data_IF_222971699258
#
_entry.id   IF_222971699258
#
_cell.length_a   1.000
_cell.length_b   1.000
_cell.length_c   1.000
_cell.angle_alpha   90.00
_cell.angle_beta   90.00
_cell.angle_gamma   90.00
#
_symmetry.space_group_name_H-M   'P 1'
#
loop_
_entity.id
_entity.type
_entity.pdbx_description
1 polymer ?
#
# COMPACT_ATOMS: atom_id res chain seq x y z
N UNK A 1 28.50 3.80 1.06
CA UNK A 1 30.11 3.74 0.99
C UNK A 1 29.85 3.95 2.51
N UNK A 2 30.59 3.29 3.21
CA UNK A 2 31.23 3.19 4.39
C UNK A 2 32.85 3.39 3.93
N UNK A 3 33.49 5.10 4.09
CA UNK A 3 34.61 5.12 3.39
C UNK A 3 35.59 4.39 3.64
N UNK A 4 36.35 4.46 2.89
CA UNK A 4 37.83 3.35 2.02
C UNK A 4 38.27 2.64 3.56
N UNK A 5 38.19 3.16 4.82
CA UNK A 5 39.12 3.25 5.64
C UNK A 5 38.65 1.77 6.43
N UNK A 6 39.58 1.00 6.51
CA UNK A 6 39.74 -0.04 7.42
C UNK A 6 40.23 0.53 8.73
N UNK A 7 38.85 0.18 9.70
CA UNK A 7 38.75 0.46 11.43
C UNK A 7 38.98 -0.55 11.54
N UNK A 8 39.65 -0.53 12.97
CA UNK A 8 40.93 -1.55 14.41
C UNK A 8 40.37 -1.47 15.21
N UNK A 9 39.67 -2.41 15.90
CA UNK A 9 38.99 -2.77 17.11
C UNK A 9 39.49 -3.59 17.65
N UNK A 10 39.99 -3.61 19.15
CA UNK A 10 40.37 -4.43 20.24
C UNK A 10 39.23 -4.59 21.65
N UNK A 11 38.99 -6.26 21.47
CA UNK A 11 37.71 -6.24 22.42
C UNK A 11 38.52 -7.10 23.63
N UNK A 12 38.15 -6.90 25.32
CA UNK A 12 38.99 -6.96 26.16
C UNK A 12 38.43 -7.80 27.45
N UNK A 13 37.78 -8.34 28.26
CA UNK A 13 37.69 -9.09 29.09
C UNK A 13 37.35 -8.16 30.30
N UNK A 14 36.72 -7.84 31.32
CA UNK A 14 36.50 -7.05 32.34
C UNK A 14 37.62 -7.57 33.50
N UNK A 15 38.02 -8.78 32.98
CA UNK A 15 39.35 -9.03 34.20
C UNK A 15 40.84 -8.71 33.43
N UNK A 16 40.57 -8.01 32.35
CA UNK A 16 41.97 -7.56 31.09
C UNK A 16 42.62 -8.95 30.48
N UNK A 17 41.82 -10.03 30.64
CA UNK A 17 42.61 -10.95 30.18
C UNK A 17 41.89 -12.03 28.75
N UNK A 18 41.44 -10.86 27.72
CA UNK A 18 41.17 -11.37 26.45
C UNK A 18 41.41 -10.05 25.81
N UNK A 19 42.30 -10.16 24.21
CA UNK A 19 42.33 -9.18 23.36
C UNK A 19 42.42 -9.89 21.96
N UNK A 20 41.06 -9.95 21.35
CA UNK A 20 41.19 -9.97 19.76
C UNK A 20 41.35 -8.56 19.57
N UNK A 21 42.05 -8.63 18.42
CA UNK A 21 41.83 -7.20 17.28
C UNK A 21 41.26 -7.74 15.74
N UNK A 22 40.11 -7.00 15.68
CA UNK A 22 39.42 -7.01 14.69
C UNK A 22 39.78 -6.20 13.44
N UNK A 23 39.73 -6.04 12.46
CA UNK A 23 40.01 -5.33 11.01
C UNK A 23 38.78 -5.85 10.26
N UNK A 24 38.08 -4.61 10.25
CA UNK A 24 36.70 -4.23 9.78
C UNK A 24 37.50 -3.87 7.98
N UNK A 25 36.99 -4.24 7.03
CA UNK A 25 37.12 -4.01 5.78
C UNK A 25 36.17 -4.42 4.28
N UNK A 26 36.55 -3.84 3.35
CA UNK A 26 35.68 -4.10 1.96
C UNK A 26 34.94 -5.70 2.30
N UNK A 27 35.85 -6.76 2.33
CA UNK A 27 35.53 -8.19 2.32
C UNK A 27 35.41 -8.56 3.47
N UNK A 28 35.31 -7.95 4.43
CA UNK A 28 35.19 -8.69 5.66
C UNK A 28 35.86 -8.35 7.01
N UNK A 29 35.99 -9.41 7.97
CA UNK A 29 36.60 -8.67 9.04
C UNK A 29 37.15 -9.52 9.22
N UNK A 30 38.70 -9.28 9.23
CA UNK A 30 39.88 -9.79 9.92
C UNK A 30 39.86 -10.44 11.26
N UNK A 31 40.16 -11.30 11.83
CA UNK A 31 40.36 -11.23 13.24
C UNK A 31 41.50 -11.90 13.79
N UNK A 32 42.64 -11.26 14.45
CA UNK A 32 43.46 -11.42 14.76
C UNK A 32 43.66 -11.58 16.87
N UNK A 33 44.14 -12.91 16.69
CA UNK A 33 44.22 -13.50 18.57
C UNK A 33 45.81 -12.91 18.55
N UNK A 34 46.16 -12.75 19.63
CA UNK A 34 47.46 -12.65 20.61
C UNK A 34 47.74 -14.43 20.84
N UNK A 35 49.02 -14.22 20.39
CA UNK A 35 49.57 -15.76 20.61
C UNK A 35 49.84 -15.78 21.71
N UNK A 36 49.02 -16.86 22.30
CA UNK A 36 48.74 -17.13 23.60
C UNK A 36 49.38 -19.29 23.94
N UNK A 37 50.02 -19.57 24.66
CA UNK A 37 50.63 -20.76 24.60
C UNK A 37 49.71 -21.34 25.68
N UNK A 38 48.76 -21.97 25.16
CA UNK A 38 47.83 -22.53 25.87
C UNK A 38 47.97 -24.04 26.14
N UNK A 39 48.55 -24.61 27.08
CA UNK A 39 48.40 -26.02 28.09
C UNK A 39 46.91 -26.43 27.56
N UNK A 40 47.17 -27.31 27.03
CA UNK A 40 45.48 -28.31 26.97
C UNK A 40 45.41 -28.39 28.71
N UNK A 41 44.02 -28.27 28.88
CA UNK A 41 43.49 -28.55 29.61
C UNK A 41 42.42 -29.49 29.08
N UNK A 42 42.83 -30.23 28.65
CA UNK A 42 41.96 -31.82 28.42
C UNK A 42 41.07 -32.15 29.69
N UNK A 43 39.42 -31.92 29.48
CA UNK A 43 38.31 -32.40 29.99
C UNK A 43 37.59 -32.50 29.16
N UNK A 44 36.79 -33.61 29.11
CA UNK A 44 35.82 -34.28 28.16
C UNK A 44 34.64 -33.78 27.49
N UNK A 45 34.08 -34.12 26.75
CA UNK A 45 33.04 -33.23 25.69
C UNK A 45 31.45 -33.57 26.30
N UNK A 46 30.71 -32.60 26.14
CA UNK A 46 29.41 -32.81 25.92
C UNK A 46 28.83 -32.76 24.61
N UNK A 47 28.85 -33.56 23.67
CA UNK A 47 28.20 -33.34 22.56
C UNK A 47 28.81 -32.67 21.23
N UNK A 48 29.78 -33.74 20.56
CA UNK A 48 30.42 -33.56 19.52
C UNK A 48 29.65 -33.46 18.31
N UNK A 49 29.97 -32.61 17.22
CA UNK A 49 30.25 -33.04 15.97
C UNK A 49 31.07 -31.70 15.92
N UNK A 50 32.34 -32.17 15.04
CA UNK A 50 33.21 -31.47 14.29
C UNK A 50 32.73 -30.56 12.85
N UNK A 51 32.58 -29.78 13.15
CA UNK A 51 33.29 -28.27 12.05
C UNK A 51 34.40 -28.83 11.74
N UNK A 52 35.50 -29.43 11.24
CA UNK A 52 36.89 -29.22 11.14
C UNK A 52 37.46 -27.87 10.89
N UNK A 53 37.63 -26.96 11.86
CA UNK A 53 38.63 -26.26 12.26
C UNK A 53 40.00 -26.39 11.90
N UNK A 54 40.60 -25.97 9.99
CA UNK A 54 41.79 -25.99 10.23
C UNK A 54 42.76 -25.32 11.36
N UNK A 55 43.60 -26.02 12.16
CA UNK A 55 44.35 -25.56 12.99
C UNK A 55 45.40 -24.34 11.88
N UNK A 56 45.71 -23.57 11.93
CA UNK A 56 46.26 -22.87 11.32
C UNK A 56 47.26 -22.34 12.36
N UNK A 57 48.06 -22.75 12.75
CA UNK A 57 48.87 -22.25 13.73
C UNK A 57 49.30 -20.89 13.28
N UNK A 58 49.14 -19.60 14.16
CA UNK A 58 48.86 -18.47 13.76
C UNK A 58 48.19 -17.55 12.88
N UNK A 59 47.54 -18.24 12.55
CA UNK A 59 46.32 -17.86 11.78
C UNK A 59 45.58 -16.75 12.46
N UNK A 60 45.37 -15.85 11.33
CA UNK A 60 44.21 -14.72 10.88
C UNK A 60 43.07 -15.49 10.46
N UNK A 61 42.12 -15.32 11.13
CA UNK A 61 40.50 -15.61 10.61
C UNK A 61 39.75 -14.73 9.94
N UNK A 62 39.55 -14.88 8.31
CA UNK A 62 38.46 -14.12 7.16
C UNK A 62 37.33 -14.10 7.39
N UNK A 63 36.29 -14.06 8.50
CA UNK A 63 34.79 -13.78 8.22
C UNK A 63 34.36 -12.85 7.41
N UNK A 64 33.20 -13.36 6.18
CA UNK A 64 32.18 -12.44 5.40
C UNK A 64 31.34 -11.86 6.47
N UNK A 65 30.88 -10.75 6.18
CA UNK A 65 29.74 -9.85 6.57
C UNK A 65 29.04 -10.17 6.14
N UNK A 66 27.75 -11.24 6.50
CA UNK A 66 26.70 -11.75 6.47
C UNK A 66 25.62 -10.10 6.60
N UNK A 67 25.13 -9.70 5.49
CA UNK A 67 24.19 -8.58 5.51
C UNK A 67 23.00 -9.20 6.53
N UNK A 68 22.49 -8.48 7.01
CA UNK A 68 21.03 -8.36 7.99
C UNK A 68 20.97 -8.78 9.16
N UNK A 69 22.49 -8.51 10.05
CA UNK A 69 22.04 -8.92 11.80
C UNK A 69 22.38 -7.32 12.08
N UNK A 70 21.62 -6.64 12.82
CA UNK A 70 21.60 -5.84 13.47
C UNK A 70 22.67 -5.76 15.04
N UNK A 71 23.07 -7.05 14.97
CA UNK A 71 24.55 -6.73 16.08
C UNK A 71 25.96 -8.08 15.62
N UNK A 72 26.92 -7.13 16.30
CA UNK A 72 28.66 -8.26 16.44
C UNK A 72 28.29 -9.26 16.90
N UNK A 73 28.40 -10.48 16.73
CA UNK A 73 28.55 -12.13 16.91
C UNK A 73 30.23 -11.83 17.73
N UNK A 74 30.13 -12.30 18.92
CA UNK A 74 31.38 -12.61 18.92
C UNK A 74 32.03 -14.14 18.72
N UNK A 75 32.88 -14.34 18.26
CA UNK A 75 33.91 -15.43 18.36
C UNK A 75 33.44 -16.27 19.59
N UNK A 76 33.24 -18.05 18.96
CA UNK A 76 32.88 -19.04 19.94
C UNK A 76 34.69 -19.12 20.91
N UNK A 77 35.45 -18.92 20.69
CA UNK A 77 37.03 -19.08 21.22
C UNK A 77 36.90 -17.72 22.05
N UNK A 78 36.23 -16.47 21.99
CA UNK A 78 36.46 -15.71 22.82
C UNK A 78 35.36 -15.31 23.96
N UNK A 79 33.87 -16.03 23.51
CA UNK A 79 33.14 -16.32 24.26
C UNK A 79 33.11 -17.44 25.78
N UNK A 80 33.74 -18.68 25.53
CA UNK A 80 34.76 -19.37 25.91
C UNK A 80 35.64 -18.84 26.60
N UNK A 81 36.83 -18.06 26.19
CA UNK A 81 37.99 -17.52 27.20
C UNK A 81 36.70 -16.35 28.35
N UNK A 82 35.83 -15.39 28.07
CA UNK A 82 35.38 -14.75 28.69
C UNK A 82 34.07 -15.67 29.41
N UNK A 83 33.95 -16.76 29.27
CA UNK A 83 33.26 -17.45 30.37
C UNK A 83 31.83 -17.07 30.10
N UNK A 84 31.26 -16.75 29.19
CA UNK A 84 29.60 -16.32 28.79
C UNK A 84 28.76 -17.20 29.13
N UNK A 85 29.18 -18.67 29.29
CA UNK A 85 28.28 -19.53 29.34
C UNK A 85 27.83 -19.50 31.03
N UNK A 86 28.95 -19.32 31.87
CA UNK A 86 28.95 -18.93 32.84
C UNK A 86 27.86 -18.43 33.66
N UNK A 87 27.76 -16.92 32.89
CA UNK A 87 27.52 -15.70 32.96
C UNK A 87 27.64 -14.63 32.49
N UNK A 88 26.65 -13.83 31.79
CA UNK A 88 26.92 -12.49 30.81
C UNK A 88 27.41 -11.56 31.49
N UNK A 89 28.29 -11.30 30.74
CA UNK A 89 29.57 -10.35 31.26
C UNK A 89 29.02 -8.81 30.19
N UNK A 90 29.65 -7.78 30.29
CA UNK A 90 30.67 -6.67 29.51
C UNK A 90 31.36 -6.71 28.72
N UNK A 91 31.65 -6.49 27.52
CA UNK A 91 33.41 -6.46 27.14
C UNK A 91 33.45 -4.76 26.68
N UNK A 92 34.61 -4.80 27.38
CA UNK A 92 35.23 -3.70 26.72
C UNK A 92 35.95 -3.45 25.34
N UNK A 93 35.42 -2.14 24.62
CA UNK A 93 35.73 -2.12 23.79
C UNK A 93 36.63 -1.05 23.52
N UNK A 94 37.58 -1.22 22.49
CA UNK A 94 38.78 -0.08 22.54
C UNK A 94 38.77 -0.03 20.70
N UNK A 95 38.58 1.29 20.34
CA UNK A 95 38.49 2.17 18.78
C UNK A 95 39.74 2.72 18.71
N UNK A 96 40.37 1.79 18.33
CA UNK A 96 42.10 2.18 17.81
C UNK A 96 42.47 3.32 16.84
N UNK A 97 41.25 3.42 15.86
CA UNK A 97 41.46 3.91 14.66
C UNK A 97 41.13 5.38 14.90
N UNK A 98 40.48 5.85 16.26
CA UNK A 98 39.99 7.50 16.25
C UNK A 98 41.40 7.83 17.28
N UNK A 99 41.65 9.17 17.30
CA UNK A 99 42.38 9.80 17.59
C UNK A 99 42.53 11.14 18.75
N UNK A 100 41.92 10.90 19.89
CA UNK A 100 42.66 10.23 20.78
C UNK A 100 41.73 8.34 20.68
N UNK A 101 42.36 7.64 21.21
CA UNK A 101 41.43 6.06 20.87
C UNK A 101 40.01 6.11 22.37
N UNK A 102 39.23 5.68 21.73
CA UNK A 102 37.84 5.61 22.38
C UNK A 102 37.66 4.43 23.08
N UNK A 103 37.22 3.99 24.24
CA UNK A 103 36.80 3.20 25.25
C UNK A 103 35.53 2.75 25.30
N UNK A 104 34.89 2.21 25.03
CA UNK A 104 33.43 2.06 25.92
C UNK A 104 33.05 0.44 26.60
N UNK A 105 32.40 0.28 27.15
CA UNK A 105 32.06 -0.89 27.27
C UNK A 105 30.41 -1.23 27.09
N UNK A 106 30.49 -2.51 26.17
CA UNK A 106 28.86 -2.84 26.00
C UNK A 106 28.72 -4.48 26.36
N UNK A 107 27.23 -4.70 26.50
CA UNK A 107 26.48 -6.31 27.37
C UNK A 107 27.06 -7.34 26.40
N UNK A 108 26.60 -8.09 27.01
CA UNK A 108 27.06 -9.41 26.22
C UNK A 108 25.25 -10.09 26.05
N UNK A 109 24.74 -10.54 25.09
CA UNK A 109 23.51 -11.60 24.82
C UNK A 109 23.87 -12.91 24.48
N UNK A 110 22.92 -13.90 24.84
CA UNK A 110 23.17 -15.03 24.64
C UNK A 110 21.72 -15.53 23.69
N UNK A 111 22.19 -15.95 22.24
CA UNK A 111 21.88 -16.69 21.06
C UNK A 111 21.40 -18.00 21.15
N UNK A 112 20.32 -18.42 20.82
CA UNK A 112 20.53 -19.71 20.12
C UNK A 112 20.76 -19.72 18.88
N UNK A 113 21.51 -21.03 18.49
CA UNK A 113 21.91 -21.36 16.73
C UNK A 113 20.96 -21.87 16.48
N UNK A 114 20.79 -21.23 15.08
CA UNK A 114 19.80 -21.68 14.03
C UNK A 114 19.85 -23.28 13.79
N UNK A 115 20.67 -24.27 13.80
CA UNK A 115 20.37 -25.54 14.08
C UNK A 115 19.77 -26.11 15.33
N UNK A 116 19.29 -25.37 15.95
CA UNK A 116 19.01 -25.70 17.68
C UNK A 116 19.63 -26.29 18.16
N UNK A 117 20.53 -26.14 18.55
CA UNK A 117 21.93 -27.22 19.10
C UNK A 117 23.21 -25.93 19.34
N UNK A 118 22.74 -25.76 21.02
CA UNK A 118 23.69 -24.71 21.41
C UNK A 118 23.40 -23.17 21.33
N UNK A 119 24.34 -22.81 22.39
CA UNK A 119 24.19 -20.94 22.08
C UNK A 119 25.33 -20.26 21.82
N UNK A 120 25.34 -19.49 21.17
CA UNK A 120 26.17 -17.71 20.90
C UNK A 120 26.09 -16.89 21.63
N UNK A 121 26.99 -15.54 21.22
CA UNK A 121 26.80 -14.74 21.90
C UNK A 121 27.15 -13.77 21.01
N UNK A 122 26.50 -12.19 21.71
CA UNK A 122 26.60 -11.19 20.36
C UNK A 122 26.93 -10.04 21.77
N UNK A 123 26.82 -8.72 20.99
CA UNK A 123 26.90 -7.29 21.88
C UNK A 123 25.45 -7.02 22.04
N UNK A 124 25.23 -6.15 23.14
CA UNK A 124 23.44 -5.89 23.48
C UNK A 124 23.38 -4.74 22.53
N UNK A 125 23.95 -4.01 22.43
CA UNK A 125 23.55 -2.68 21.62
C UNK A 125 24.58 -2.25 20.76
N UNK A 126 24.53 -2.93 19.30
CA UNK A 126 24.97 -2.15 17.95
C UNK A 126 25.02 -0.80 17.84
N UNK A 127 24.09 -0.30 17.57
CA UNK A 127 23.58 1.64 17.79
C UNK A 127 24.91 1.80 18.60
N UNK A 128 25.07 1.15 19.73
CA UNK A 128 25.63 2.42 20.96
C UNK A 128 27.38 1.88 20.05
N UNK A 129 27.67 0.48 19.71
CA UNK A 129 29.02 0.72 19.29
C UNK A 129 29.57 1.27 18.19
N UNK A 130 28.52 1.08 16.75
CA UNK A 130 28.60 1.67 15.74
C UNK A 130 28.55 3.53 16.19
N UNK A 131 27.80 4.21 16.88
CA UNK A 131 27.96 5.66 17.18
C UNK A 131 29.20 6.02 18.11
N UNK A 132 29.83 4.62 18.52
CA UNK A 132 31.21 4.99 19.67
C UNK A 132 32.00 5.12 18.60
N UNK A 133 31.60 4.22 17.31
CA UNK A 133 33.19 4.01 16.26
C UNK A 133 33.22 5.14 15.41
N UNK A 134 32.23 6.30 15.84
CA UNK A 134 32.20 7.29 14.62
C UNK A 134 31.85 6.67 13.32
N UNK A 135 31.42 5.78 12.92
CA UNK A 135 31.60 5.35 11.33
C UNK A 135 30.24 6.24 10.92
N UNK A 136 29.93 6.89 10.24
CA UNK A 136 29.03 7.33 9.33
C UNK A 136 28.67 5.85 8.56
N UNK A 137 27.66 5.05 8.64
CA UNK A 137 27.20 3.78 7.55
C UNK A 137 26.47 5.08 6.58
N UNK A 138 27.47 5.32 5.83
CA UNK A 138 26.80 6.08 4.21
C UNK A 138 26.20 4.16 3.45
N UNK A 139 24.63 3.82 4.43
CA UNK A 139 24.04 2.66 3.53
C UNK A 139 24.48 3.19 2.09
N UNK A 140 25.27 2.10 1.38
CA UNK A 140 24.90 2.46 -0.03
C UNK A 140 23.26 2.15 -0.77
N UNK A 141 23.35 2.73 -2.22
CA UNK A 141 22.25 2.84 -2.35
C UNK A 141 21.36 1.62 -2.78
N UNK A 142 21.10 0.48 -1.43
CA UNK A 142 20.59 -0.46 -1.57
C UNK A 142 20.07 -1.01 -2.70
N UNK A 143 20.11 -1.72 -3.30
CA UNK A 143 19.23 -2.09 -4.98
C UNK A 143 17.89 -1.92 -4.87
N UNK A 144 16.87 -0.74 -5.73
CA UNK A 144 16.01 -0.54 -5.60
C UNK A 144 14.88 -1.91 -6.04
N UNK A 145 13.58 -2.44 -4.87
CA UNK A 145 13.62 -3.51 -5.09
C UNK A 145 11.83 -3.25 -5.57
N UNK A 146 11.29 -3.74 -6.43
CA UNK A 146 9.94 -3.43 -6.45
C UNK A 146 8.74 -4.23 -6.10
N UNK A 147 7.79 -3.90 -5.77
CA UNK A 147 6.94 -4.17 -4.27
C UNK A 147 6.47 -6.15 -4.59
N UNK A 148 6.73 -6.12 -5.75
CA UNK A 148 6.03 -7.39 -5.66
C UNK A 148 7.15 -8.58 -5.76
N UNK A 149 8.59 -7.86 -5.38
CA UNK A 149 9.54 -8.87 -5.08
C UNK A 149 9.75 -8.77 -3.54
N UNK A 150 8.62 -7.77 -3.09
CA UNK A 150 9.44 -8.05 -0.93
C UNK A 150 8.69 -9.24 -0.29
N UNK A 151 9.77 -9.35 0.03
CA UNK A 151 8.88 -10.70 1.19
C UNK A 151 9.58 -10.67 2.89
N UNK A 152 8.42 -11.20 3.59
CA UNK A 152 8.49 -10.67 5.21
C UNK A 152 9.41 -11.31 5.49
N UNK A 153 10.69 -11.80 5.15
CA UNK A 153 11.79 -12.66 5.73
C UNK A 153 12.89 -11.81 5.32
N UNK A 154 12.77 -10.61 4.54
CA UNK A 154 13.73 -9.77 4.29
C UNK A 154 13.67 -8.32 4.95
N UNK A 155 14.54 -7.92 5.19
CA UNK A 155 14.56 -6.45 5.94
C UNK A 155 15.77 -5.72 5.22
N UNK A 156 15.32 -4.37 5.39
CA UNK A 156 16.28 -3.35 5.12
C UNK A 156 16.35 -3.17 3.61
N UNK A 157 15.09 -3.50 2.85
CA UNK A 157 14.24 -2.98 1.52
C UNK A 157 14.81 -1.11 0.85
N UNK A 158 15.26 -0.96 0.21
CA UNK A 158 15.14 0.59 -0.43
C UNK A 158 13.98 0.14 -1.64
N UNK A 159 12.96 1.07 -1.54
CA UNK A 159 11.62 0.99 -2.85
C UNK A 159 12.17 2.57 -3.09
N UNK A 160 11.12 2.59 -4.61
CA UNK A 160 11.18 3.86 -4.97
C UNK A 160 9.40 3.91 -4.92
N UNK A 161 8.55 4.97 -4.89
CA UNK A 161 7.52 4.58 -4.98
C UNK A 161 6.64 5.73 -5.25
N UNK A 162 5.36 6.14 -5.81
CA UNK A 162 4.12 6.86 -6.15
C UNK A 162 3.13 7.38 -5.11
N UNK A 163 2.98 7.67 -4.74
CA UNK A 163 1.62 7.79 -3.92
C UNK A 163 0.30 8.37 -4.47
N UNK A 164 -0.57 7.20 -4.78
CA UNK A 164 -1.37 7.22 -5.88
C UNK A 164 -2.91 7.77 -5.05
N UNK A 165 -2.75 7.24 -3.94
CA UNK A 165 -4.11 7.63 -2.91
C UNK A 165 -3.36 8.40 -1.00
N UNK A 166 -3.78 9.00 -0.94
CA UNK A 166 -3.76 9.65 0.33
C UNK A 166 -4.75 9.56 1.41
N UNK A 167 -5.31 9.14 2.53
CA UNK A 167 -5.97 9.43 3.58
C UNK A 167 -5.66 9.32 5.14
N UNK A 168 -5.94 10.66 5.81
CA UNK A 168 -5.86 10.15 7.61
C UNK A 168 -7.58 9.29 8.00
N UNK A 169 -6.79 8.66 9.31
CA UNK A 169 -7.82 7.75 10.20
C UNK A 169 -7.71 8.50 11.54
N UNK A 170 -8.82 8.98 11.79
CA UNK A 170 -9.32 9.67 13.11
C UNK A 170 -8.36 9.08 14.38
N UNK A 171 -8.15 9.37 15.19
CA UNK A 171 -8.06 8.72 16.78
C UNK A 171 -9.58 8.28 16.77
N UNK A 172 -9.49 6.78 17.62
CA UNK A 172 -10.92 6.81 18.02
C UNK A 172 -11.45 7.47 19.19
N UNK A 173 -10.38 7.84 20.53
CA UNK A 173 -10.92 9.04 20.93
C UNK A 173 -10.82 10.19 21.19
N UNK A 174 -10.66 10.53 19.55
CA UNK A 174 -10.49 12.20 19.13
C UNK A 174 -10.53 12.17 17.65
N UNK A 175 -11.90 12.61 17.00
CA UNK A 175 -11.97 12.79 16.13
C UNK A 175 -11.07 13.83 15.39
N UNK A 176 -10.73 14.82 15.61
CA UNK A 176 -10.28 16.05 16.03
C UNK A 176 -8.21 15.60 15.43
N UNK A 177 -7.64 14.57 15.98
CA UNK A 177 -6.35 14.08 16.11
C UNK A 177 -6.55 12.56 14.74
N UNK A 178 -4.92 13.14 13.72
CA UNK A 178 -4.79 12.42 13.14
C UNK A 178 -4.35 11.53 13.46
N UNK A 179 -4.62 9.99 13.66
CA UNK A 179 -4.08 8.96 14.26
C UNK A 179 -2.80 8.03 13.21
N UNK A 180 -3.34 8.03 11.64
CA UNK A 180 -2.52 7.25 10.64
C UNK A 180 -2.65 7.94 9.54
N UNK A 181 -1.52 8.17 8.83
CA UNK A 181 -1.85 8.04 7.40
C UNK A 181 -1.71 6.72 6.43
N UNK A 182 -2.88 6.61 5.90
CA UNK A 182 -3.14 5.47 5.12
C UNK A 182 -2.99 5.39 3.66
N UNK A 183 -2.45 5.01 2.57
CA UNK A 183 -1.90 5.44 1.23
C UNK A 183 -2.18 3.93 0.73
N UNK A 184 -2.24 4.02 -0.55
CA UNK A 184 -1.79 3.43 -1.77
C UNK A 184 -1.10 4.03 -2.51
N UNK A 185 0.34 3.10 -2.50
CA UNK A 185 2.35 3.55 -3.34
C UNK A 185 1.86 2.53 -4.23
N UNK A 186 2.43 3.18 -5.27
CA UNK A 186 3.11 2.65 -6.61
C UNK A 186 4.62 2.78 -7.04
N UNK A 187 5.13 1.56 -7.90
CA UNK A 187 5.97 1.30 -8.37
C UNK A 187 6.29 1.91 -9.74
N UNK A 188 7.58 1.63 -10.20
CA UNK A 188 7.84 1.88 -11.79
C UNK A 188 7.41 0.94 -12.60
N UNK A 189 6.90 -0.39 -12.33
CA UNK A 189 6.00 -1.56 -12.59
C UNK A 189 4.65 -1.34 -12.98
N UNK A 190 3.96 -0.35 -11.75
CA UNK A 190 2.74 0.00 -11.70
C UNK A 190 2.21 -1.28 -10.88
N UNK A 191 2.55 -1.76 -10.39
CA UNK A 191 2.07 -2.42 -8.82
C UNK A 191 2.06 -1.41 -7.61
N UNK A 192 1.07 -1.90 -7.13
CA UNK A 192 0.33 -0.97 -6.36
C UNK A 192 0.56 -2.01 -4.91
N UNK A 193 0.86 -1.55 -3.95
CA UNK A 193 0.37 -1.81 -2.97
C UNK A 193 -0.22 -1.28 -1.54
N UNK A 194 -0.81 -1.22 -0.50
CA UNK A 194 -0.99 -0.50 0.62
C UNK A 194 -0.23 -0.06 1.50
N UNK A 195 0.12 1.35 2.06
CA UNK A 195 1.05 1.37 3.09
C UNK A 195 -0.03 2.23 4.21
N UNK A 196 0.64 2.30 5.00
CA UNK A 196 0.71 3.38 6.22
C UNK A 196 1.43 3.60 7.53
N UNK A 197 1.80 4.86 7.91
CA UNK A 197 1.99 5.44 9.13
C UNK A 197 1.52 5.98 10.01
N UNK A 198 1.69 5.89 11.40
CA UNK A 198 1.23 6.45 12.34
C UNK A 198 1.88 7.97 12.45
N UNK A 199 0.79 8.62 13.12
CA UNK A 199 0.75 10.12 12.51
C UNK A 199 2.42 10.58 13.87
N UNK A 200 2.45 9.71 14.63
CA UNK A 200 3.75 9.98 15.64
C UNK A 200 4.85 9.74 15.01
N UNK A 201 5.12 8.55 13.71
CA UNK A 201 6.21 8.06 12.92
C UNK A 201 6.50 9.22 12.22
N UNK A 202 5.67 10.03 11.43
CA UNK A 202 5.69 10.55 10.14
C UNK A 202 6.34 12.30 10.53
N UNK A 203 6.19 12.95 11.93
CA UNK A 203 6.33 14.53 12.02
C UNK A 203 7.83 14.73 11.26
N UNK A 204 8.75 14.11 10.70
CA UNK A 204 9.87 14.38 10.35
C UNK A 204 9.35 14.67 8.79
N UNK A 205 9.08 13.77 7.83
CA UNK A 205 8.54 13.64 6.62
C UNK A 205 6.97 13.78 6.15
N UNK A 206 5.92 13.79 7.09
CA UNK A 206 4.80 14.43 7.06
C UNK A 206 4.46 15.13 6.07
N UNK A 207 5.11 16.41 5.39
CA UNK A 207 4.99 17.31 4.05
C UNK A 207 5.29 16.36 2.65
N UNK A 208 6.17 15.52 3.03
CA UNK A 208 6.50 14.44 1.37
C UNK A 208 5.05 14.02 1.56
N UNK A 209 4.19 13.74 2.54
CA UNK A 209 3.00 12.64 2.30
C UNK A 209 1.33 13.48 1.52
N UNK A 210 1.80 13.60 0.12
CA UNK A 210 1.25 13.93 -0.48
C UNK A 210 1.02 13.23 -2.00
N UNK A 211 -0.33 13.25 -2.37
CA UNK A 211 -0.44 12.26 -3.50
C UNK A 211 0.20 12.91 -4.77
N UNK A 212 0.76 11.47 -5.47
CA UNK A 212 1.44 11.92 -7.05
C UNK A 212 2.90 11.87 -7.00
N UNK A 213 3.09 12.41 -5.20
CA UNK A 213 4.43 12.29 -5.26
C UNK A 213 5.72 11.09 -5.07
N UNK A 214 6.42 11.48 -4.96
CA UNK A 214 7.48 10.23 -5.66
C UNK A 214 8.44 10.42 -4.27
N UNK A 215 8.62 8.91 -3.90
CA UNK A 215 9.19 9.05 -2.69
C UNK A 215 10.21 7.64 -2.81
N UNK A 216 11.88 7.83 -2.22
CA UNK A 216 12.34 6.87 -1.39
C UNK A 216 12.14 6.55 -0.39
N UNK A 217 12.06 5.29 -0.33
CA UNK A 217 11.52 4.65 1.17
C UNK A 217 12.55 4.01 1.48
N UNK A 218 13.49 3.69 2.82
CA UNK A 218 14.56 3.06 3.12
C UNK A 218 14.14 2.28 4.50
N UNK A 219 14.47 1.56 4.40
CA UNK A 219 14.15 -0.35 5.58
C UNK A 219 11.98 0.51 5.92
N UNK A 220 11.25 0.33 4.82
CA UNK A 220 9.97 -0.28 5.58
C UNK A 220 10.03 -1.38 6.03
N UNK A 221 9.04 -1.48 7.17
CA UNK A 221 8.42 -2.99 7.59
C UNK A 221 7.47 -3.35 6.59
N UNK A 222 7.50 -4.86 6.65
CA UNK A 222 6.19 -5.53 5.48
C UNK A 222 5.50 -6.34 7.19
N UNK A 223 4.17 -6.47 6.31
CA UNK A 223 3.21 -7.22 7.47
C UNK A 223 2.32 -7.92 6.64
N UNK A 224 1.21 -8.92 6.72
CA UNK A 224 0.21 -9.36 6.02
C UNK A 224 -0.67 -8.31 6.25
N UNK A 225 -1.48 -8.56 4.88
CA UNK A 225 -2.56 -7.09 5.08
C UNK A 225 -3.83 -7.78 5.52
N UNK A 226 -4.18 -8.12 6.50
CA UNK A 226 -5.42 -8.87 7.16
C UNK A 226 -6.92 -8.15 7.41
N UNK A 227 -6.83 -7.08 6.69
CA UNK A 227 -7.84 -6.07 6.62
C UNK A 227 -9.19 -6.52 5.80
N UNK A 228 -10.38 -6.58 6.33
CA UNK A 228 -11.40 -6.97 5.50
C UNK A 228 -11.85 -6.72 4.00
N UNK A 229 -11.22 -5.26 3.69
CA UNK A 229 -11.26 -4.48 2.60
C UNK A 229 -9.91 -4.73 2.27
N UNK A 230 -9.24 -4.30 0.80
CA UNK A 230 -8.24 -5.07 0.33
C UNK A 230 -8.05 -4.07 -1.10
N UNK A 231 -7.14 -2.87 -1.08
CA UNK A 231 -7.43 -1.48 -1.69
C UNK A 231 -6.29 -2.17 -3.04
N UNK A 232 -5.57 -2.38 -2.95
CA UNK A 232 -4.26 -3.20 -3.34
C UNK A 232 -4.72 -4.60 -3.86
N UNK A 233 -4.26 -5.11 -5.04
CA UNK A 233 -3.65 -7.07 -5.40
C UNK A 233 -2.79 -6.94 -4.44
N UNK A 234 -2.59 -8.60 -4.04
CA UNK A 234 -1.52 -8.79 -3.04
C UNK A 234 -2.04 -8.71 -1.27
N UNK A 235 -1.22 -9.76 -0.80
CA UNK A 235 -1.18 -9.94 0.76
C UNK A 235 -0.21 -9.32 2.00
N UNK A 236 0.30 -8.60 1.34
CA UNK A 236 1.44 -7.64 2.21
C UNK A 236 0.91 -6.03 2.14
N UNK A 237 1.45 -5.39 3.41
CA UNK A 237 1.56 -4.34 3.59
C UNK A 237 2.55 -3.25 3.87
N UNK A 238 2.87 -2.16 3.53
CA UNK A 238 3.90 -1.57 4.07
C UNK A 238 3.98 -0.75 4.92
N UNK A 239 4.61 -0.82 6.37
CA UNK A 239 4.25 0.09 7.43
C UNK A 239 6.09 0.75 7.60
N UNK A 240 5.47 2.33 7.76
CA UNK A 240 6.71 3.51 7.94
C UNK A 240 7.05 3.48 9.67
N UNK A 241 7.74 3.27 10.39
CA UNK A 241 8.16 2.92 11.39
C UNK A 241 9.14 3.84 11.85
N UNK A 242 9.49 4.19 12.70
CA UNK A 242 10.62 5.04 13.26
C UNK A 242 12.53 5.46 12.78
N UNK A 243 12.36 3.74 12.20
CA UNK A 243 13.66 3.75 11.76
C UNK A 243 13.65 3.79 10.26
N UNK A 244 12.45 3.90 9.41
CA UNK A 244 12.21 4.59 7.84
C UNK A 244 12.55 5.70 7.49
N UNK A 245 13.12 5.24 6.46
CA UNK A 245 13.94 6.75 5.96
C UNK A 245 13.00 7.16 4.83
N UNK A 246 12.70 8.10 4.64
CA UNK A 246 11.34 8.79 3.95
C UNK A 246 12.04 9.83 2.96
N UNK A 247 12.43 10.26 1.93
CA UNK A 247 13.24 11.23 1.10
C UNK A 247 12.48 11.24 -0.34
N UNK A 248 12.64 12.53 -0.62
CA UNK A 248 11.91 12.80 -2.06
C UNK A 248 12.50 12.31 -3.19
N UNK A 249 12.04 11.71 -4.13
CA UNK A 249 12.56 10.82 -5.23
C UNK A 249 12.25 12.45 -6.70
N UNK A 250 13.07 12.42 -7.45
CA UNK A 250 12.60 13.48 -8.33
C UNK A 250 12.28 13.01 -9.91
N UNK A 251 12.83 11.88 -9.51
CA UNK A 251 12.50 10.58 -10.56
C UNK A 251 11.09 10.23 -10.96
N UNK A 252 10.30 10.09 -11.95
CA UNK A 252 8.93 9.68 -12.56
C UNK A 252 8.81 8.17 -12.55
N UNK A 253 7.82 7.98 -11.40
CA UNK A 253 7.50 6.30 -11.20
C UNK A 253 6.37 5.80 -11.56
N UNK A 254 5.97 4.92 -12.38
CA UNK A 254 4.65 4.59 -12.93
C UNK A 254 4.09 5.53 -13.80
N UNK A 255 2.37 5.80 -13.39
CA UNK A 255 2.06 6.24 -14.27
C UNK A 255 1.36 7.69 -12.98
N UNK A 256 1.27 8.97 -13.62
CA UNK A 256 0.65 9.99 -12.54
C UNK A 256 -0.29 9.54 -11.63
N UNK A 257 -1.60 9.27 -12.33
CA UNK A 257 -2.25 8.52 -11.47
C UNK A 257 -3.04 7.30 -11.02
N UNK A 258 -2.10 6.83 -11.58
CA UNK A 258 -1.95 5.00 -11.67
C UNK A 258 -3.13 4.24 -11.43
N UNK A 259 -4.17 4.80 -12.57
CA UNK A 259 -5.29 4.33 -13.68
C UNK A 259 -4.85 2.67 -13.80
N UNK A 260 -5.57 1.53 -13.60
CA UNK A 260 -5.95 0.40 -13.66
C UNK A 260 -7.27 0.03 -14.24
N UNK A 261 -7.45 0.24 -15.52
CA UNK A 261 -8.98 0.71 -15.87
C UNK A 261 -9.31 -1.12 -16.43
N UNK A 262 -10.38 -1.52 -15.83
CA UNK A 262 -10.69 -2.56 -15.81
C UNK A 262 -11.95 -2.53 -16.99
N UNK A 263 -12.05 -3.40 -18.18
CA UNK A 263 -12.74 -3.18 -19.40
C UNK A 263 -14.18 -3.90 -18.17
N UNK A 264 -15.46 -3.39 -18.95
CA UNK A 264 -16.69 -3.97 -18.05
C UNK A 264 -16.97 -5.23 -18.33
N UNK A 265 -16.65 -6.00 -19.82
CA UNK A 265 -16.77 -7.30 -19.67
C UNK A 265 -15.59 -8.90 -19.17
N UNK A 266 -14.73 -7.80 -19.09
CA UNK A 266 -13.57 -8.63 -18.18
C UNK A 266 -13.86 -9.12 -16.97
N UNK A 267 -15.05 -7.86 -16.12
CA UNK A 267 -15.39 -8.36 -14.83
C UNK A 267 -16.51 -9.47 -15.10
N UNK A 268 -16.28 -10.56 -14.34
CA UNK A 268 -17.45 -11.86 -14.25
C UNK A 268 -18.00 -11.81 -12.80
N UNK A 269 -19.28 -12.38 -13.09
CA UNK A 269 -19.97 -13.01 -11.71
C UNK A 269 -19.59 -14.08 -11.25
N UNK A 270 -19.14 -14.20 -10.09
CA UNK A 270 -18.58 -15.66 -9.45
C UNK A 270 -19.34 -15.66 -8.81
N UNK A 271 -20.34 -16.85 -8.93
CA UNK A 271 -21.66 -17.64 -8.06
C UNK A 271 -21.26 -18.63 -6.97
N UNK A 272 -19.74 -18.24 -6.51
CA UNK A 272 -19.33 -19.47 -5.30
C UNK A 272 -18.62 -18.28 -4.23
N UNK A 273 -18.02 -17.65 -4.49
CA UNK A 273 -17.70 -16.14 -4.00
C UNK A 273 -19.06 -15.83 -3.22
N UNK A 274 -19.17 -16.04 -1.90
CA UNK A 274 -20.63 -15.29 -0.44
C UNK A 274 -20.22 -13.78 -1.57
N UNK A 275 -21.31 -12.98 -1.23
CA UNK A 275 -21.67 -11.44 -1.80
C UNK A 275 -20.99 -10.62 -0.16
N UNK A 276 -20.43 -11.60 0.74
CA UNK A 276 -20.16 -11.06 1.83
C UNK A 276 -18.54 -10.74 1.75
N UNK A 277 -18.18 -11.59 0.87
CA UNK A 277 -16.30 -10.83 0.84
C UNK A 277 -15.90 -10.06 0.18
N UNK A 278 -15.27 -9.09 0.78
CA UNK A 278 -14.99 -7.92 -0.14
C UNK A 278 -14.14 -8.24 -1.48
N UNK A 279 -14.03 -7.61 -2.69
CA UNK A 279 -13.40 -8.06 -4.11
C UNK A 279 -12.80 -6.38 -4.09
N UNK A 280 -11.20 -7.30 -4.65
CA UNK A 280 -10.40 -5.84 -4.96
C UNK A 280 -11.26 -4.87 -5.80
N UNK A 281 -10.88 -3.60 -5.26
CA UNK A 281 -11.81 -2.67 -6.07
C UNK A 281 -11.36 -2.68 -7.57
N UNK A 282 -11.86 -1.93 -8.52
CA UNK A 282 -11.48 -1.49 -9.73
C UNK A 282 -11.17 -0.12 -10.20
N UNK A 283 -10.49 0.46 -11.32
CA UNK A 283 -11.11 1.09 -11.96
C UNK A 283 -11.65 1.33 -13.45
N UNK A 284 -12.92 2.31 -13.54
CA UNK A 284 -13.72 2.72 -14.53
C UNK A 284 -13.49 3.64 -15.25
N UNK A 285 -13.90 4.09 -16.70
CA UNK A 285 -13.89 5.05 -17.39
C UNK A 285 -14.76 4.52 -18.21
N UNK A 286 -15.80 5.62 -18.73
CA UNK A 286 -16.77 5.63 -19.58
C UNK A 286 -17.62 7.31 -20.16
N UNK A 287 -18.27 6.68 -21.04
CA UNK A 287 -19.34 8.02 -21.23
C UNK A 287 -20.87 8.07 -20.37
N UNK A 288 -21.18 9.36 -20.10
CA UNK A 288 -22.75 8.71 -19.07
C UNK A 288 -23.76 9.05 -20.21
N UNK A 289 -24.22 7.57 -20.31
CA UNK A 289 -25.69 7.72 -21.12
C UNK A 289 -26.61 7.47 -20.63
N UNK A 290 -26.97 7.67 -19.46
CA UNK A 290 -28.26 7.65 -18.40
C UNK A 290 -27.90 8.18 -17.35
N UNK A 291 -28.61 9.10 -16.62
CA UNK A 291 -28.83 9.64 -15.63
C UNK A 291 -30.32 9.57 -14.88
N UNK A 292 -30.15 8.76 -13.70
CA UNK A 292 -31.77 8.64 -12.82
C UNK A 292 -31.35 9.90 -11.84
N UNK A 293 -33.11 10.13 -11.80
CA UNK A 293 -33.00 11.01 -10.19
C UNK A 293 -32.43 10.85 -9.19
N UNK A 294 -31.60 12.02 -8.48
CA UNK A 294 -31.25 12.32 -7.36
C UNK A 294 -32.07 11.20 -6.18
N UNK A 295 -31.54 10.60 -5.33
CA UNK A 295 -32.79 10.11 -4.21
C UNK A 295 -32.14 10.31 -2.91
N UNK A 296 -32.98 10.47 -1.79
CA UNK A 296 -32.29 10.66 -0.46
C UNK A 296 -33.12 9.45 0.24
N UNK A 297 -31.96 8.54 0.60
CA UNK A 297 -32.28 7.25 1.47
C UNK A 297 -32.55 7.48 2.56
N UNK A 298 -33.92 7.39 3.01
CA UNK A 298 -33.81 7.93 4.34
C UNK A 298 -34.33 6.22 5.55
N UNK A 299 -33.60 5.18 4.85
CA UNK A 299 -34.15 4.09 5.70
C UNK A 299 -32.43 3.17 5.77
N UNK A 300 -31.74 4.38 6.68
CA UNK A 300 -29.99 3.57 6.96
C UNK A 300 -30.31 3.31 8.35
N UNK A 301 -29.81 1.98 8.90
CA UNK A 301 -29.60 1.31 9.44
C UNK A 301 -28.90 2.83 10.83
N UNK A 302 -28.43 3.59 10.71
CA UNK A 302 -28.27 4.51 11.50
C UNK A 302 -28.78 5.98 11.64
N UNK A 303 -30.00 6.03 10.89
CA UNK A 303 -31.02 7.50 11.38
C UNK A 303 -30.54 8.16 10.07
N UNK A 304 -29.36 8.67 9.39
CA UNK A 304 -28.83 9.36 8.72
C UNK A 304 -29.50 9.18 7.34
N UNK A 305 -29.82 10.23 6.81
CA UNK A 305 -30.33 10.44 5.53
C UNK A 305 -28.92 10.47 4.50
N UNK A 306 -28.96 9.64 3.65
CA UNK A 306 -27.63 9.20 2.95
C UNK A 306 -28.18 9.73 1.23
N UNK A 307 -27.43 10.49 0.72
CA UNK A 307 -27.58 11.17 -0.33
C UNK A 307 -27.20 10.01 -1.40
N UNK A 308 -27.95 9.72 -2.72
CA UNK A 308 -27.47 8.92 -3.98
C UNK A 308 -27.84 9.32 -5.14
N UNK A 309 -26.88 8.91 -6.25
CA UNK A 309 -26.95 9.41 -7.47
C UNK A 309 -26.28 8.71 -8.38
N UNK A 310 -27.55 8.08 -9.14
CA UNK A 310 -26.88 6.49 -9.73
C UNK A 310 -27.33 6.83 -11.45
N UNK A 311 -26.18 6.54 -12.36
CA UNK A 311 -26.24 6.68 -13.76
C UNK A 311 -25.72 5.90 -14.63
N UNK A 312 -25.54 5.35 -15.89
CA UNK A 312 -24.80 4.70 -16.33
C UNK A 312 -23.25 5.04 -17.34
N UNK A 313 -22.18 4.12 -17.11
CA UNK A 313 -21.41 4.36 -18.19
C UNK A 313 -21.41 3.57 -19.33
N UNK A 314 -20.90 3.96 -20.44
CA UNK A 314 -20.89 2.93 -21.57
C UNK A 314 -19.59 3.44 -21.68
N UNK A 315 -19.01 1.94 -21.87
CA UNK A 315 -17.14 1.69 -22.46
C UNK A 315 -16.93 2.01 -23.89
N UNK A 316 -15.69 1.69 -24.85
CA UNK A 316 -15.56 2.47 -25.99
C UNK A 316 -16.36 0.71 -26.76
N UNK A 317 -16.64 -0.52 -26.09
CA UNK A 317 -17.27 -1.39 -26.73
C UNK A 317 -19.03 -1.72 -26.60
N UNK A 318 -19.51 -0.16 -26.11
CA UNK A 318 -20.71 -0.86 -26.05
C UNK A 318 -21.45 -0.87 -24.88
N UNK A 319 -20.39 -1.43 -24.03
CA UNK A 319 -20.84 -2.47 -22.96
C UNK A 319 -21.61 -1.09 -21.73
N UNK A 320 -22.43 -1.42 -21.27
CA UNK A 320 -22.69 -0.41 -19.84
C UNK A 320 -22.70 -0.78 -18.74
N UNK A 321 -22.15 -0.24 -17.75
CA UNK A 321 -22.63 -0.48 -16.47
C UNK A 321 -23.26 0.73 -15.62
N UNK A 322 -23.47 0.32 -14.11
CA UNK A 322 -24.50 1.08 -13.28
C UNK A 322 -23.65 1.74 -12.57
N UNK A 323 -23.01 2.90 -12.11
CA UNK A 323 -22.60 3.47 -11.24
C UNK A 323 -23.73 4.22 -10.19
N UNK A 324 -23.78 3.95 -9.12
CA UNK A 324 -23.98 4.78 -7.54
C UNK A 324 -23.03 5.23 -6.61
N UNK A 325 -22.86 6.45 -6.95
CA UNK A 325 -22.19 7.42 -5.93
C UNK A 325 -22.74 7.79 -4.48
N UNK A 326 -22.47 7.92 -3.54
CA UNK A 326 -23.54 7.88 -2.18
C UNK A 326 -22.74 9.39 -1.34
N UNK A 327 -23.22 9.76 -1.00
CA UNK A 327 -22.62 10.97 0.17
C UNK A 327 -22.03 12.00 -0.61
N UNK A 328 -20.89 12.80 0.34
CA UNK A 328 -20.12 13.59 -0.62
C UNK A 328 -19.66 13.15 -2.09
N UNK A 329 -19.64 12.02 -2.07
CA UNK A 329 -19.49 11.90 -3.97
C UNK A 329 -21.05 11.55 -4.87
N UNK A 330 -22.09 11.89 -4.00
CA UNK A 330 -23.59 12.51 -4.97
C UNK A 330 -22.94 13.98 -5.02
N UNK A 331 -22.29 14.10 -3.97
CA UNK A 331 -22.55 16.00 -4.16
C UNK A 331 -21.89 16.41 -5.08
N UNK A 332 -20.22 15.75 -5.78
CA UNK A 332 -19.85 16.43 -6.52
C UNK A 332 -20.44 15.70 -7.76
N UNK A 333 -21.08 15.00 -8.51
CA UNK A 333 -21.76 15.00 -9.21
C UNK A 333 -22.79 16.06 -9.87
N UNK A 334 -23.56 16.00 -8.74
CA UNK A 334 -24.69 17.01 -8.89
C UNK A 334 -24.17 18.41 -8.95
N UNK A 335 -23.39 18.84 -8.56
CA UNK A 335 -22.64 20.11 -8.37
C UNK A 335 -21.87 20.21 -9.89
N UNK A 336 -21.15 19.29 -10.11
CA UNK A 336 -20.62 19.33 -11.75
C UNK A 336 -21.81 19.61 -13.02
N UNK A 337 -23.39 18.70 -12.47
CA UNK A 337 -24.10 19.09 -13.59
C UNK A 337 -24.79 20.33 -13.42
N UNK A 338 -25.20 20.97 -12.15
CA UNK A 338 -25.38 22.15 -11.84
C UNK A 338 -24.55 23.36 -12.44
N UNK A 339 -23.24 23.28 -12.66
CA UNK A 339 -22.34 24.39 -13.16
C UNK A 339 -22.63 24.45 -14.42
N UNK A 340 -22.79 23.29 -15.47
CA UNK A 340 -21.92 22.53 -16.89
C UNK A 340 -24.02 22.23 -17.45
N UNK A 341 -24.99 22.98 -16.96
CA UNK A 341 -26.19 22.67 -17.62
C UNK A 341 -26.22 23.01 -19.09
N UNK A 342 -26.03 21.82 -20.13
CA UNK A 342 -26.01 21.40 -21.31
C UNK A 342 -24.86 20.94 -21.83
N UNK A 343 -24.09 20.69 -20.83
CA UNK A 343 -22.84 19.87 -21.38
C UNK A 343 -23.66 18.64 -21.12
N UNK A 344 -23.45 17.25 -22.88
CA UNK A 344 -23.98 16.90 -23.07
C UNK A 344 -22.88 15.50 -23.12
N UNK A 345 -21.68 16.24 -23.22
CA UNK A 345 -20.71 14.97 -23.31
C UNK A 345 -19.79 14.26 -21.77
N UNK A 346 -20.16 13.81 -21.19
CA UNK A 346 -20.42 13.40 -20.11
C UNK A 346 -18.76 12.12 -20.09
N UNK A 347 -18.03 12.14 -19.76
CA UNK A 347 -16.87 11.15 -19.46
C UNK A 347 -16.51 11.14 -17.75
N UNK A 348 -17.17 10.02 -17.18
CA UNK A 348 -15.96 9.97 -15.97
C UNK A 348 -15.21 8.79 -15.57
N UNK A 349 -14.63 8.74 -14.63
CA UNK A 349 -13.40 8.07 -14.31
C UNK A 349 -13.80 7.88 -12.72
N UNK A 350 -13.89 6.62 -12.19
CA UNK A 350 -14.17 6.07 -10.63
C UNK A 350 -12.88 5.23 -10.51
N UNK A 351 -12.07 5.78 -10.21
CA UNK A 351 -10.64 4.94 -9.48
C UNK A 351 -11.05 4.86 -7.95
N UNK A 352 -10.86 2.75 -7.57
CA UNK A 352 -10.86 2.40 -6.54
C UNK A 352 -12.15 2.42 -6.54
N UNK A 353 -12.96 2.14 -7.45
CA UNK A 353 -14.92 1.27 -7.45
C UNK A 353 -14.29 0.18 -6.91
N UNK A 354 -15.97 0.12 -5.68
CA UNK A 354 -16.37 -1.20 -5.33
C UNK A 354 -17.58 -1.66 -6.16
N UNK A 355 -17.03 -3.00 -7.04
CA UNK A 355 -17.83 -3.63 -7.83
C UNK A 355 -19.24 -4.37 -7.17
N UNK A 356 -20.14 -4.73 -7.55
CA UNK A 356 -21.39 -5.78 -7.06
C UNK A 356 -22.11 -6.59 -9.05
N UNK A 357 -22.90 -7.21 -8.48
CA UNK A 357 -23.48 -7.61 -9.30
C UNK A 357 -25.32 -7.45 -8.98
N UNK A 358 -25.96 -7.04 -9.47
CA UNK A 358 -27.46 -6.77 -9.35
C UNK A 358 -28.52 -7.21 -10.68
N UNK A 359 -29.03 -8.58 -9.93
CA UNK A 359 -29.79 -8.78 -11.33
C UNK A 359 -28.74 -9.26 -12.91
N UNK A 360 -27.71 -9.61 -12.44
CA UNK A 360 -26.86 -10.18 -14.11
C UNK A 360 -26.18 -8.44 -14.46
N UNK A 361 -26.38 -7.36 -13.79
CA UNK A 361 -26.14 -6.12 -14.07
C UNK A 361 -24.65 -5.61 -13.55
N UNK A 362 -23.53 -5.70 -14.01
CA UNK A 362 -22.12 -4.83 -13.29
C UNK A 362 -22.85 -3.70 -12.45
N UNK A 363 -22.34 -3.28 -11.71
CA UNK A 363 -22.65 -1.59 -10.77
C UNK A 363 -21.37 -1.36 -9.87
N UNK A 364 -20.86 -0.51 -10.03
CA UNK A 364 -20.22 -0.19 -9.52
C UNK A 364 -20.27 1.19 -8.22
N UNK A 365 -19.90 1.31 -7.19
CA UNK A 365 -20.36 2.08 -6.27
C UNK A 365 -18.89 2.70 -5.21
N UNK A 366 -18.99 3.77 -4.30
CA UNK A 366 -17.48 4.58 -4.18
C UNK A 366 -17.22 3.64 -3.05
N UNK A 367 -15.81 3.25 -2.39
CA UNK A 367 -15.65 2.97 -1.12
C UNK A 367 -15.19 4.77 -0.65
N UNK A 368 -16.25 4.28 0.87
CA UNK A 368 -16.00 5.34 1.59
C UNK A 368 -13.93 5.50 1.86
N UNK A 369 -13.42 6.80 1.45
CA UNK A 369 -12.28 7.15 1.94
C UNK A 369 -11.22 6.61 0.56
N UNK A 370 -11.35 6.55 0.03
CA UNK A 370 -10.14 5.82 -1.18
C UNK A 370 -10.51 6.14 -2.42
N UNK A 371 -11.83 5.70 -3.15
CA UNK A 371 -12.25 6.29 -4.32
C UNK A 371 -12.19 7.49 -4.59
N UNK A 372 -11.73 7.99 -5.83
CA UNK A 372 -11.66 9.29 -6.69
C UNK A 372 -12.12 9.39 -7.45
N UNK A 373 -13.19 10.53 -8.16
CA UNK A 373 -14.08 10.01 -8.95
C UNK A 373 -13.36 11.32 -9.62
N UNK A 374 -13.34 11.40 -11.00
CA UNK A 374 -13.01 12.78 -12.01
C UNK A 374 -13.84 12.82 -13.21
N UNK A 375 -14.61 14.43 -13.32
CA UNK A 375 -15.67 14.10 -14.36
C UNK A 375 -15.41 14.97 -14.93
N UNK A 376 -14.93 14.84 -16.31
CA UNK A 376 -14.73 15.55 -17.28
C UNK A 376 -13.13 16.67 -17.01
N UNK A 377 -12.61 16.07 -16.07
CA UNK A 377 -11.14 16.57 -15.98
C UNK A 377 -9.90 16.64 -16.91
N UNK A 378 -9.26 17.89 -16.82
CA UNK A 378 -8.61 17.89 -17.93
C UNK A 378 -6.90 16.98 -18.19
N UNK A 379 -7.23 15.55 -18.49
CA UNK A 379 -5.94 14.52 -18.51
C UNK A 379 -6.54 14.02 -19.39
N UNK A 380 -4.91 13.43 -20.01
CA UNK A 380 -5.28 12.80 -21.39
C UNK A 380 -5.80 11.31 -21.49
N UNK A 381 -6.37 10.78 -20.65
CA UNK A 381 -6.74 9.45 -20.36
C UNK A 381 -8.51 9.82 -20.85
N UNK A 382 -9.04 11.22 -19.95
CA UNK A 382 -10.57 11.67 -20.49
C UNK A 382 -10.51 12.37 -21.79
N UNK A 383 -9.33 13.06 -22.47
CA UNK A 383 -9.57 13.40 -23.45
C UNK A 383 -8.99 12.27 -24.67
N UNK A 384 -8.46 11.66 -24.32
CA UNK A 384 -8.90 10.87 -25.72
C UNK A 384 -9.99 9.42 -25.45
N UNK A 385 -10.48 9.21 -24.28
CA UNK A 385 -11.60 8.61 -24.48
C UNK A 385 -12.95 9.37 -24.92
N UNK A 386 -13.07 10.44 -24.93
CA UNK A 386 -14.07 11.50 -24.87
C UNK A 386 -14.10 11.50 -26.79
N UNK A 387 -12.76 11.94 -27.19
CA UNK A 387 -12.41 11.52 -28.25
C UNK A 387 -13.15 10.42 -29.33
N UNK A 388 -12.21 9.13 -29.10
CA UNK A 388 -13.02 8.04 -29.80
C UNK A 388 -14.04 7.55 -29.58
N UNK A 389 -14.45 8.09 -28.22
CA UNK A 389 -15.73 7.79 -27.98
C UNK A 389 -16.92 8.79 -29.30
N UNK A 390 -16.36 9.57 -29.13
CA UNK A 390 -16.99 10.92 -29.56
C UNK A 390 -17.33 10.35 -31.33
N UNK A 391 -16.29 9.88 -31.80
CA UNK A 391 -15.75 9.36 -33.72
C UNK A 391 -16.65 8.20 -33.40
N UNK A 392 -16.99 7.20 -32.50
CA UNK A 392 -17.66 5.80 -33.19
C UNK A 392 -19.62 6.79 -33.08
N UNK A 393 -19.82 7.66 -32.55
CA UNK A 393 -20.98 8.20 -32.24
C UNK A 393 -21.74 8.51 -33.89
N UNK A 394 -22.27 7.76 -34.46
CA UNK A 394 -22.89 7.80 -36.22
C UNK A 394 -23.97 9.15 -36.22
N UNK A 395 -23.30 10.08 -37.02
CA UNK A 395 -24.48 11.23 -37.46
C UNK A 395 -26.08 10.79 -36.42
N UNK A 396 -26.78 9.61 -36.54
CA UNK A 396 -27.91 9.06 -36.40
C UNK A 396 -28.11 9.04 -34.96
N UNK A 397 -27.65 8.82 -33.93
CA UNK A 397 -27.46 8.60 -32.40
C UNK A 397 -26.56 9.82 -31.74
N UNK A 398 -26.79 10.89 -31.72
CA UNK A 398 -26.36 11.92 -31.42
C UNK A 398 -27.34 12.58 -30.44
N UNK A 399 -28.77 11.82 -30.97
CA UNK A 399 -29.94 13.09 -30.71
C UNK A 399 -30.63 11.81 -29.21
N UNK A 400 -29.92 10.84 -29.47
CA UNK A 400 -30.46 10.08 -28.02
C UNK A 400 -29.72 10.33 -26.69
N UNK A 401 -28.42 10.54 -26.65
CA UNK A 401 -27.40 10.90 -25.69
C UNK A 401 -27.79 11.79 -24.81
N UNK A 402 -28.60 11.10 -23.68
CA UNK A 402 -29.11 12.49 -22.55
C UNK A 402 -28.06 12.99 -21.85
N UNK A 403 -26.74 12.86 -21.69
CA UNK A 403 -25.86 13.68 -20.98
C UNK A 403 -26.77 13.09 -19.01
N UNK A 404 -26.12 14.38 -18.41
CA UNK A 404 -26.21 13.97 -16.94
C UNK A 404 -27.73 14.86 -17.06
N UNK A 405 -27.52 15.58 -18.04
CA UNK A 405 -28.37 17.01 -17.56
C UNK A 405 -30.11 17.09 -18.97
N UNK A 406 -30.19 16.03 -19.42
CA UNK A 406 -31.15 15.47 -20.82
C UNK A 406 -32.15 14.51 -20.51
N UNK A 407 -32.22 13.36 -19.38
CA UNK A 407 -33.30 12.88 -19.44
C UNK A 407 -33.38 12.63 -17.66
N UNK A 408 -33.38 13.74 -16.51
CA UNK A 408 -34.22 12.87 -15.76
C UNK A 408 -35.45 12.11 -16.26
N UNK A 409 -35.04 10.96 -15.92
CA UNK A 409 -36.19 9.86 -16.01
C UNK A 409 -37.64 10.63 -14.99
N UNK A 410 -38.34 11.04 -15.47
CA UNK A 410 -39.61 11.41 -14.59
C UNK A 410 -40.21 10.50 -13.98
N UNK A 411 -40.66 11.44 -12.84
CA UNK A 411 -41.18 9.75 -11.80
C UNK A 411 -42.14 9.62 -12.29
N UNK A 412 -42.98 8.08 -12.21
CA UNK A 412 -43.66 7.33 -12.78
C UNK A 412 -45.03 8.05 -12.39
N UNK A 413 -45.59 9.34 -11.80
CA UNK A 413 -46.29 10.01 -11.53
C UNK A 413 -46.40 11.12 -12.67
N UNK A 414 -44.92 11.22 -13.03
CA UNK A 414 -44.75 12.88 -13.65
C UNK A 414 -44.32 11.75 -15.32
N UNK A 415 -44.26 10.81 -15.71
CA UNK A 415 -44.45 10.49 -17.19
C UNK A 415 -46.34 9.56 -17.18
N UNK A 416 -47.02 9.44 -15.95
CA UNK A 416 -48.45 9.22 -16.06
C UNK A 416 -48.97 10.64 -16.57
N UNK A 417 -48.33 12.08 -15.95
CA UNK A 417 -49.15 13.16 -16.38
C UNK A 417 -48.74 13.84 -17.75
N UNK A 418 -47.42 13.54 -18.34
CA UNK A 418 -47.34 14.36 -19.18
C UNK A 418 -47.87 13.38 -20.71
N UNK A 419 -48.19 12.09 -20.58
CA UNK A 419 -48.52 10.97 -21.69
C UNK A 419 -50.21 11.41 -21.72
N UNK A 420 -50.96 12.05 -21.06
CA UNK A 420 -52.12 12.30 -21.10
C UNK A 420 -52.80 13.92 -21.83
N UNK A 421 -53.14 13.44 -23.35
CA UNK A 421 -53.60 14.32 -24.32
C UNK A 421 -55.20 14.36 -23.71
N UNK A 422 -55.55 15.34 -22.92
CA UNK A 422 -56.61 15.86 -22.76
C UNK A 422 -56.79 16.99 -23.95
N UNK A 423 -58.26 15.56 -24.25
CA UNK A 423 -59.35 16.11 -24.81
C UNK A 423 -60.51 16.75 -23.94
N UNK A 424 -60.67 17.84 -25.11
CA UNK A 424 -61.98 18.44 -24.57
C UNK A 424 -63.59 17.81 -24.69
N UNK A 425 -64.49 17.64 -23.84
CA UNK A 425 -65.56 16.74 -23.70
C UNK A 425 -66.20 16.95 -25.23
N UNK A 426 -66.26 17.69 -25.99
CA UNK A 426 -66.43 18.28 -27.25
C UNK A 426 -65.61 17.25 -28.56
N UNK A 427 -64.97 16.92 -27.97
CA UNK A 427 -63.64 15.88 -29.07
C UNK A 427 -64.38 14.03 -29.16
N UNK A 428 -65.51 13.77 -28.51
CA UNK A 428 -66.30 12.50 -28.34
C UNK A 428 -67.05 12.01 -29.61
N UNK A 429 -67.42 12.99 -30.45
CA UNK A 429 -68.29 12.83 -31.36
C UNK A 429 -67.84 12.26 -32.74
N UNK A 430 -66.08 12.29 -32.61
CA UNK A 430 -65.67 11.48 -33.63
C UNK A 430 -64.59 10.37 -33.74
N UNK A 431 -64.56 9.44 -32.26
CA UNK A 431 -64.16 7.98 -32.10
C UNK A 431 -65.12 7.29 -32.58
N UNK A 432 -64.70 6.87 -33.70
CA UNK A 432 -65.41 5.53 -34.73
C UNK A 432 -64.93 4.39 -34.68
N UNK A 433 -63.33 4.19 -33.50
CA UNK A 433 -62.88 3.07 -34.03
C UNK A 433 -62.42 2.63 -32.70
N UNK A 434 -62.71 1.25 -32.32
CA UNK A 434 -62.07 0.49 -31.27
C UNK A 434 -60.80 0.38 -31.40
N UNK A 435 -59.60 0.75 -30.87
CA UNK A 435 -57.67 0.03 -30.78
C UNK A 435 -57.75 -0.80 -29.78
N UNK A 436 -57.77 -1.91 -29.74
CA UNK A 436 -57.31 -3.24 -28.64
C UNK A 436 -56.03 -3.10 -28.52
N UNK A 437 -55.49 -2.35 -27.39
CA UNK A 437 -54.08 -2.62 -27.25
C UNK A 437 -54.21 -1.97 -25.77
N UNK A 438 -55.06 -2.05 -24.20
CA UNK A 438 -54.84 -1.84 -23.07
C UNK A 438 -55.22 -3.28 -22.40
N UNK A 439 -54.36 -4.38 -22.18
CA UNK A 439 -54.77 -5.58 -21.80
C UNK A 439 -53.50 -6.00 -21.25
N UNK A 440 -52.46 -5.43 -20.73
CA UNK A 440 -51.83 -6.12 -19.48
C UNK A 440 -50.77 -5.07 -18.97
N UNK A 441 -51.15 -5.01 -17.33
CA UNK A 441 -50.42 -4.33 -16.48
C UNK A 441 -51.00 -4.14 -15.27
N UNK A 442 -51.71 -5.26 -14.70
CA UNK A 442 -52.95 -4.83 -13.25
C UNK A 442 -52.75 -6.03 -12.68
N UNK A 443 -51.17 -6.88 -12.26
CA UNK A 443 -50.91 -7.18 -11.13
C UNK A 443 -49.45 -6.58 -10.69
N UNK A 444 -49.45 -6.21 -9.65
CA UNK A 444 -48.38 -6.09 -8.63
C UNK A 444 -48.80 -4.83 -7.64
N UNK A 445 -49.74 -5.20 -7.19
CA UNK A 445 -49.44 -3.96 -6.21
C UNK A 445 -51.17 -4.80 -4.89
N UNK A 446 -50.56 -5.66 -3.92
CA UNK A 446 -51.39 -6.16 -2.65
C UNK A 446 -50.44 -7.31 -2.13
N UNK A 447 -49.53 -6.54 -1.41
CA UNK A 447 -49.42 -7.60 0.36
C UNK A 447 -48.51 -6.35 1.31
N UNK A 448 -48.76 -6.31 2.19
CA UNK A 448 -48.58 -5.48 3.44
C UNK A 448 -47.05 -5.44 3.63
#
# INVERSE_FOLDING_TARGET
MIDNQTFNVSIVTNDGKVGFSAVFGKNGVEITYPNLDFHEIEVAPIDVDNEVEEQIHGGVTRFVRTAGEDYFRIPDHVSRMAKLHEGLKDLTINFLHLDPPLQITNGTRRERRTNGRGYRYALTSWKKFMKAAQIKVQMEEGAITLLNNLDLNVDNYTIRIRIVRLWTRADFNNARKVYCYDMIVMDSEGTKMQAFVLAKNASGYQHLLEEKRCLTIRNPSLGENRQKVKYAKGGLKINLNNNTVVEECHEAIGSEWGFDFTPFDSVVEDPTVDNKFFKSPIDVIGFVVKSFPFEIDTETNNGQNQKKVTFMLEDLNNKQIFVTLWDGYADQIMEYESSNRGEKNVVVIIQFGKYRFWGGHLSVSNLYTVTRVLINSDIDEVAEFKQRFIEKLSPEMSSSYSGLSSSVVKSATEEFLSDLTFFPIGSLSSIDTVCCHCWHYQEFCIEQ
#
